data_IF_475201218741
#
_entry.id   IF_475201218741
#
_cell.length_a   1.000
_cell.length_b   1.000
_cell.length_c   1.000
_cell.angle_alpha   90.00
_cell.angle_beta   90.00
_cell.angle_gamma   90.00
#
_symmetry.space_group_name_H-M   'P 1'
#
loop_
_entity.id
_entity.type
_entity.pdbx_description
1 polymer ?
#
# COMPACT_ATOMS: atom_id res chain seq x y z
N UNK A 1 1.35 -25.08 -9.30
CA UNK A 1 0.50 -23.59 -9.85
C UNK A 1 1.02 -22.62 -8.75
N UNK A 2 1.89 -22.24 -9.76
CA UNK A 2 2.40 -20.48 -9.27
C UNK A 2 2.11 -19.57 -10.25
N UNK A 3 1.43 -20.10 -11.51
CA UNK A 3 1.38 -18.77 -12.53
C UNK A 3 -0.43 -19.18 -13.09
N UNK A 4 -1.32 -19.20 -12.34
CA UNK A 4 -2.58 -18.92 -12.69
C UNK A 4 -3.13 -17.55 -12.94
N UNK A 5 -2.83 -16.80 -13.33
CA UNK A 5 -3.03 -15.73 -14.30
C UNK A 5 -5.00 -15.11 -14.10
N UNK A 6 -5.38 -16.31 -13.98
CA UNK A 6 -6.75 -16.08 -14.17
C UNK A 6 -7.77 -14.57 -13.26
N UNK A 7 -7.03 -14.20 -11.72
CA UNK A 7 -7.10 -13.43 -11.07
C UNK A 7 -6.41 -12.20 -10.59
N UNK A 8 -5.58 -11.62 -12.14
CA UNK A 8 -4.98 -10.53 -12.14
C UNK A 8 -5.48 -9.79 -12.26
N UNK A 9 -5.78 -8.33 -11.75
CA UNK A 9 -6.34 -7.18 -12.33
C UNK A 9 -5.36 -6.16 -12.31
N UNK A 10 -5.27 -5.61 -13.93
CA UNK A 10 -4.58 -4.24 -13.75
C UNK A 10 -5.41 -3.22 -13.92
N UNK A 11 -4.79 -1.99 -13.08
CA UNK A 11 -5.61 -0.84 -12.88
C UNK A 11 -4.32 0.40 -13.14
N UNK A 12 -5.01 1.05 -14.15
CA UNK A 12 -3.93 2.17 -14.73
C UNK A 12 -4.08 3.77 -14.17
N UNK A 13 -3.54 4.14 -13.50
CA UNK A 13 -4.06 5.43 -12.36
C UNK A 13 -3.69 6.29 -13.78
N UNK A 14 -2.54 6.12 -14.23
CA UNK A 14 -2.28 7.17 -15.60
C UNK A 14 -1.46 6.82 -16.54
N UNK A 15 -1.55 7.22 -17.72
CA UNK A 15 -0.75 7.04 -18.97
C UNK A 15 -0.41 8.55 -19.80
N UNK A 16 0.78 8.92 -19.74
CA UNK A 16 1.11 10.05 -20.79
C UNK A 16 2.11 10.01 -22.22
N UNK A 17 1.75 10.28 -23.02
CA UNK A 17 2.90 10.34 -24.20
C UNK A 17 3.02 11.65 -24.54
N UNK A 18 3.98 11.72 -24.69
CA UNK A 18 4.44 13.24 -25.57
C UNK A 18 5.72 12.67 -26.97
N UNK A 19 5.08 13.46 -27.31
CA UNK A 19 6.57 13.74 -28.89
C UNK A 19 7.41 14.08 -29.10
N UNK A 20 8.27 13.84 -28.75
CA UNK A 20 10.09 14.98 -28.48
C UNK A 20 10.65 15.44 -29.47
N UNK A 21 10.43 14.66 -30.65
CA UNK A 21 10.66 14.71 -32.31
C UNK A 21 9.52 14.73 -33.29
N UNK A 22 9.99 15.32 -34.34
CA UNK A 22 9.23 15.34 -35.45
C UNK A 22 9.09 14.11 -36.46
N UNK A 23 8.22 13.71 -36.93
CA UNK A 23 8.65 12.04 -38.12
C UNK A 23 9.60 12.79 -38.92
N UNK A 24 10.59 11.90 -38.81
CA UNK A 24 11.63 12.09 -40.39
C UNK A 24 12.78 10.77 -39.70
N UNK A 25 13.64 11.58 -40.45
CA UNK A 25 15.34 10.65 -40.12
C UNK A 25 16.14 11.57 -39.32
N UNK A 26 16.50 10.87 -37.97
CA UNK A 26 17.61 11.34 -37.49
C UNK A 26 18.78 11.57 -38.30
N UNK A 27 19.77 12.75 -38.64
CA UNK A 27 20.98 12.53 -38.72
C UNK A 27 21.73 11.36 -37.79
N UNK A 28 23.04 10.77 -38.35
CA UNK A 28 23.77 10.21 -37.52
C UNK A 28 24.42 10.97 -36.80
N UNK A 29 24.54 10.19 -35.21
CA UNK A 29 25.20 10.64 -34.26
C UNK A 29 24.49 10.69 -32.96
N UNK A 30 24.86 11.50 -31.67
CA UNK A 30 24.10 11.42 -30.74
C UNK A 30 22.67 12.62 -30.70
N UNK A 31 21.81 12.11 -30.52
CA UNK A 31 20.18 12.91 -30.34
C UNK A 31 19.90 13.26 -28.68
N UNK A 32 19.80 14.44 -28.01
CA UNK A 32 19.05 14.51 -26.71
C UNK A 32 18.11 14.90 -27.11
N UNK A 33 16.87 14.25 -26.50
CA UNK A 33 15.34 15.23 -26.43
C UNK A 33 15.02 15.07 -25.00
N UNK A 34 14.85 16.11 -24.43
CA UNK A 34 13.96 16.95 -22.95
C UNK A 34 12.54 16.48 -22.94
N UNK A 35 12.24 16.13 -21.88
CA UNK A 35 11.16 15.54 -22.02
C UNK A 35 10.35 15.61 -20.48
N UNK A 36 9.11 16.11 -20.11
CA UNK A 36 8.72 16.88 -18.95
C UNK A 36 7.46 15.33 -18.96
N UNK A 37 6.74 14.92 -18.12
CA UNK A 37 6.07 14.74 -17.56
C UNK A 37 5.11 15.50 -15.97
N UNK A 38 3.91 15.69 -15.98
CA UNK A 38 3.56 15.85 -14.65
C UNK A 38 3.18 14.77 -14.23
N UNK A 39 3.23 14.46 -12.96
CA UNK A 39 2.41 13.54 -12.20
C UNK A 39 1.63 13.57 -11.67
N UNK A 40 0.11 13.11 -11.41
CA UNK A 40 -1.02 13.68 -11.14
C UNK A 40 -1.08 13.15 -9.68
N UNK A 41 -1.49 14.33 -8.55
CA UNK A 41 -1.48 14.35 -7.56
C UNK A 41 -2.53 13.00 -7.02
N UNK A 42 -3.03 12.90 -7.37
CA UNK A 42 -4.41 11.35 -6.87
C UNK A 42 -3.22 9.72 -7.70
N UNK A 43 -1.97 10.04 -7.58
CA UNK A 43 -1.86 8.96 -8.19
C UNK A 43 -0.59 8.20 -7.23
N UNK A 44 -1.08 7.10 -6.50
CA UNK A 44 -0.51 6.34 -5.53
C UNK A 44 0.83 6.65 -5.22
N UNK A 45 1.26 6.02 -3.71
CA UNK A 45 2.37 5.70 -3.66
C UNK A 45 2.83 4.25 -4.15
N UNK A 46 3.82 4.10 -4.81
CA UNK A 46 4.82 2.97 -5.05
C UNK A 46 4.59 1.99 -4.39
N UNK A 47 4.10 0.43 -4.55
CA UNK A 47 3.96 -0.60 -3.42
C UNK A 47 4.45 -1.60 -4.04
N UNK A 48 4.80 -2.56 -3.37
CA UNK A 48 5.33 -4.10 -3.69
C UNK A 48 4.52 -5.34 -2.38
N UNK A 49 4.16 -5.62 -2.27
CA UNK A 49 3.39 -6.98 -1.45
C UNK A 49 2.81 -8.49 -2.51
N UNK A 50 2.62 -9.29 -1.61
CA UNK A 50 2.60 -10.64 -1.77
C UNK A 50 1.12 -10.80 -2.80
N UNK A 51 0.29 -9.91 -2.41
CA UNK A 51 -0.89 -9.80 -3.37
C UNK A 51 -0.85 -8.67 -4.46
N UNK A 52 -0.09 -8.34 -4.57
CA UNK A 52 -0.48 -6.56 -5.63
C UNK A 52 1.31 -5.48 -5.72
N UNK A 53 1.24 -5.05 -6.85
CA UNK A 53 1.81 -3.94 -6.72
C UNK A 53 1.60 -2.81 -7.43
N UNK A 54 1.97 -1.83 -7.33
CA UNK A 54 1.89 -0.60 -7.61
C UNK A 54 3.13 0.26 -8.40
N UNK A 55 3.40 0.14 -9.99
CA UNK A 55 4.62 0.11 -10.01
C UNK A 55 4.58 1.47 -11.14
N UNK A 56 5.55 2.06 -11.21
CA UNK A 56 5.22 3.14 -12.53
C UNK A 56 6.74 3.36 -13.19
N UNK A 57 6.82 3.87 -14.76
CA UNK A 57 7.39 3.58 -15.74
C UNK A 57 7.50 4.48 -17.06
N UNK A 58 8.90 4.81 -16.89
CA UNK A 58 8.83 5.67 -18.43
C UNK A 58 9.38 4.83 -19.27
N UNK A 59 8.44 4.76 -20.62
CA UNK A 59 8.61 3.94 -21.41
C UNK A 59 9.30 5.35 -23.32
N UNK A 60 10.65 5.11 -23.43
CA UNK A 60 10.96 5.74 -24.79
C UNK A 60 10.83 4.93 -25.52
N UNK A 61 10.69 4.77 -27.14
CA UNK A 61 10.08 4.57 -28.00
C UNK A 61 10.05 5.17 -29.13
N UNK A 62 10.55 4.19 -30.68
CA UNK A 62 10.27 5.16 -31.95
C UNK A 62 9.62 4.52 -33.00
N UNK A 63 8.79 5.46 -33.29
CA UNK A 63 7.57 4.86 -34.14
C UNK A 63 8.05 4.63 -35.48
N UNK A 64 8.14 3.59 -35.64
CA UNK A 64 8.31 3.21 -37.23
C UNK A 64 7.54 1.98 -37.95
N UNK A 65 8.10 2.94 -39.55
CA UNK A 65 7.10 1.54 -40.12
C UNK A 65 6.79 0.00 -40.05
N UNK A 66 5.74 -0.27 -40.34
CA UNK A 66 5.29 -1.34 -40.17
C UNK A 66 6.39 -2.29 -40.74
N UNK A 67 6.97 -3.67 -39.67
CA UNK A 67 7.63 -4.54 -40.37
C UNK A 67 9.52 -3.65 -40.20
N UNK A 68 9.40 -2.80 -39.34
CA UNK A 68 10.69 -2.30 -39.31
C UNK A 68 10.95 -2.72 -37.95
N UNK A 69 12.27 -2.31 -37.13
CA UNK A 69 12.55 -3.15 -35.89
C UNK A 69 11.96 -2.16 -34.89
N UNK A 70 11.35 -2.30 -33.85
CA UNK A 70 10.92 -2.01 -32.53
C UNK A 70 11.91 -1.15 -31.96
N UNK A 71 12.22 -0.37 -31.59
CA UNK A 71 13.16 0.55 -30.45
C UNK A 71 12.14 1.04 -29.18
N UNK A 72 12.95 -0.08 -28.32
CA UNK A 72 11.58 0.97 -27.21
C UNK A 72 12.55 0.71 -26.33
N UNK A 73 12.58 1.51 -25.06
CA UNK A 73 13.48 1.04 -23.44
C UNK A 73 12.55 1.65 -22.54
N UNK A 74 12.49 0.90 -21.25
CA UNK A 74 11.82 1.64 -20.24
C UNK A 74 12.51 1.46 -18.96
N UNK A 75 12.50 2.31 -18.21
CA UNK A 75 12.87 3.09 -16.81
C UNK A 75 11.92 2.89 -15.77
N UNK A 76 11.87 1.83 -14.90
CA UNK A 76 10.97 2.23 -13.59
C UNK A 76 11.56 2.90 -12.71
N UNK A 77 10.45 3.56 -11.94
CA UNK A 77 10.78 4.50 -10.56
C UNK A 77 9.97 4.09 -9.94
N UNK A 78 10.25 5.18 -8.83
CA UNK A 78 9.84 4.91 -7.40
C UNK A 78 9.01 6.49 -6.88
N UNK A 79 7.53 6.53 -6.92
CA UNK A 79 6.94 7.82 -6.83
C UNK A 79 6.19 7.16 -5.18
N UNK A 80 6.50 8.28 -4.22
CA UNK A 80 6.17 8.85 -2.89
C UNK A 80 5.31 9.78 -2.80
N UNK A 81 3.69 9.26 -2.61
CA UNK A 81 2.66 10.40 -1.68
C UNK A 81 2.80 10.52 -0.78
N UNK A 82 3.20 11.47 0.15
CA UNK A 82 3.40 12.01 1.04
C UNK A 82 1.62 12.43 1.53
N UNK A 83 1.48 11.59 2.64
CA UNK A 83 0.11 12.03 3.52
C UNK A 83 0.58 12.57 4.89
N UNK A 84 0.51 13.30 4.60
CA UNK A 84 -0.34 14.50 6.39
C UNK A 84 -0.88 14.21 7.11
N UNK A 85 -0.38 13.66 7.86
CA UNK A 85 -0.99 12.96 9.05
C UNK A 85 -2.27 14.19 9.83
N UNK A 86 -1.48 15.13 10.03
CA UNK A 86 -2.53 16.39 10.52
C UNK A 86 -3.76 16.92 9.87
N UNK A 87 -3.91 16.49 8.75
CA UNK A 87 -5.11 16.77 7.76
C UNK A 87 -5.85 15.38 7.92
N UNK A 88 -5.85 14.41 8.42
CA UNK A 88 -6.43 13.53 8.31
C UNK A 88 -7.39 13.49 9.93
N UNK A 89 -8.65 13.93 10.04
CA UNK A 89 -9.76 13.89 10.99
C UNK A 89 -9.48 13.15 11.43
N UNK A 90 -9.46 12.96 13.35
CA UNK A 90 -9.38 12.08 14.34
C UNK A 90 -8.17 11.11 14.36
N UNK A 91 -7.17 11.79 13.98
CA UNK A 91 -6.11 11.07 13.70
C UNK A 91 -5.38 10.95 15.69
N UNK A 92 -5.43 11.90 16.11
CA UNK A 92 -5.09 11.99 17.37
C UNK A 92 -5.03 11.48 18.54
N UNK A 93 -6.34 10.90 18.82
CA UNK A 93 -6.84 10.06 19.75
C UNK A 93 -6.68 8.84 19.62
N UNK A 94 -6.95 8.58 21.29
CA UNK A 94 -6.65 6.88 21.00
C UNK A 94 -7.06 6.15 20.48
N UNK A 95 -6.95 4.84 20.20
CA UNK A 95 -7.20 3.63 18.99
C UNK A 95 -7.57 2.48 20.18
N UNK A 96 -8.84 2.23 20.69
CA UNK A 96 -9.62 0.72 21.16
C UNK A 96 -9.80 -0.05 20.66
N UNK A 97 -9.45 -1.30 20.80
CA UNK A 97 -10.15 -2.76 20.65
C UNK A 97 -10.38 -3.62 21.50
N UNK A 98 -12.08 -4.34 21.57
CA UNK A 98 -12.12 -5.08 22.95
C UNK A 98 -12.54 -6.42 22.45
N UNK A 99 -12.12 -7.35 22.51
CA UNK A 99 -12.73 -8.98 22.55
C UNK A 99 -13.17 -9.64 24.13
N UNK A 100 -14.80 -10.11 23.74
CA UNK A 100 -14.62 -10.52 24.72
C UNK A 100 -15.38 -12.40 24.11
N UNK A 101 -14.72 -12.99 25.58
CA UNK A 101 -14.57 -14.37 25.57
C UNK A 101 -15.58 -15.04 26.44
N UNK A 102 -16.39 -15.61 26.04
CA UNK A 102 -17.45 -16.36 26.97
C UNK A 102 -17.46 -18.08 26.93
N UNK A 103 -17.61 -18.31 28.05
CA UNK A 103 -16.94 -19.83 28.65
C UNK A 103 -18.30 -20.46 29.11
N UNK A 104 -18.70 -21.29 28.92
CA UNK A 104 -19.78 -22.75 29.38
C UNK A 104 -18.95 -23.89 29.30
N UNK A 105 -19.90 -24.07 30.30
CA UNK A 105 -19.69 -25.66 30.89
C UNK A 105 -20.63 -26.70 31.07
N UNK A 106 -20.65 -27.56 30.54
CA UNK A 106 -21.98 -28.36 30.83
C UNK A 106 -23.38 -27.54 30.85
N UNK A 107 -24.05 -26.77 29.62
CA UNK A 107 -25.03 -25.98 29.27
C UNK A 107 -24.75 -24.73 30.42
N UNK A 108 -24.14 -24.53 31.34
CA UNK A 108 -24.39 -23.19 32.17
C UNK A 108 -23.05 -22.55 31.67
N UNK A 109 -23.72 -21.06 31.32
CA UNK A 109 -22.32 -19.75 31.41
C UNK A 109 -21.44 -19.64 33.04
N UNK A 110 -20.31 -20.11 32.54
CA UNK A 110 -19.26 -20.40 33.33
C UNK A 110 -18.44 -18.72 34.12
N UNK A 111 -18.14 -18.23 32.89
CA UNK A 111 -18.10 -16.59 32.94
C UNK A 111 -18.04 -15.91 31.92
N UNK A 112 -17.15 -14.22 31.85
CA UNK A 112 -17.16 -13.76 30.88
C UNK A 112 -15.10 -13.10 30.94
N UNK A 113 -15.14 -13.35 29.93
CA UNK A 113 -13.27 -12.82 30.13
C UNK A 113 -13.08 -11.18 28.97
N UNK A 114 -13.04 -10.31 29.46
CA UNK A 114 -13.16 -8.62 28.37
C UNK A 114 -11.55 -8.97 28.27
N UNK A 115 -11.03 -8.79 27.34
CA UNK A 115 -9.67 -8.13 26.60
C UNK A 115 -9.91 -6.66 26.29
N UNK A 116 -9.29 -5.72 26.98
CA UNK A 116 -9.09 -4.33 26.48
C UNK A 116 -7.62 -4.12 25.64
N UNK A 117 -7.59 -3.77 24.34
CA UNK A 117 -6.21 -3.17 23.77
C UNK A 117 -6.29 -1.57 23.31
N UNK A 118 -5.75 -0.78 23.73
CA UNK A 118 -5.62 0.68 23.49
C UNK A 118 -4.37 1.15 22.97
N UNK A 119 -4.64 1.80 22.03
CA UNK A 119 -3.20 2.88 21.33
C UNK A 119 -3.06 4.16 21.87
N UNK A 120 -2.07 4.72 22.35
CA UNK A 120 -2.13 6.14 22.19
C UNK A 120 -2.18 7.44 21.31
N UNK A 121 -2.48 6.59 20.28
CA UNK A 121 -2.63 7.82 18.81
C UNK A 121 -3.34 6.38 17.62
N UNK A 122 -4.07 6.91 16.69
CA UNK A 122 -4.93 5.89 15.70
C UNK A 122 -3.67 6.03 14.32
N UNK A 123 -2.57 6.82 14.40
CA UNK A 123 -1.75 7.52 13.53
C UNK A 123 -0.27 7.56 13.79
N UNK A 124 0.61 7.17 12.74
CA UNK A 124 1.94 7.15 13.35
C UNK A 124 2.70 7.40 12.34
N UNK A 125 3.70 8.35 12.33
CA UNK A 125 5.15 8.51 11.69
C UNK A 125 5.98 7.19 11.42
N UNK A 126 6.81 7.15 10.57
CA UNK A 126 7.86 6.32 10.74
C UNK A 126 8.65 6.58 11.84
N UNK A 127 9.37 5.77 12.61
CA UNK A 127 10.36 5.95 13.84
C UNK A 127 9.72 6.59 14.59
N UNK A 128 7.89 6.29 14.96
CA UNK A 128 7.32 6.93 16.15
C UNK A 128 7.48 5.48 17.12
N UNK A 129 7.25 5.65 18.40
CA UNK A 129 6.84 4.66 19.34
C UNK A 129 5.25 4.58 19.61
N UNK A 130 5.11 3.62 19.50
CA UNK A 130 3.36 3.44 19.59
C UNK A 130 3.32 2.61 20.96
N UNK A 131 2.57 3.16 21.79
CA UNK A 131 2.51 2.75 23.58
C UNK A 131 0.96 2.52 23.21
N UNK A 132 0.82 1.18 23.69
CA UNK A 132 -0.15 -0.18 23.99
C UNK A 132 -0.36 -0.23 25.10
N UNK A 133 -1.63 -0.09 25.72
CA UNK A 133 -2.27 -0.21 26.80
C UNK A 133 -3.16 -1.39 27.18
N UNK A 134 -2.74 -2.44 27.20
CA UNK A 134 -4.08 -3.83 27.50
C UNK A 134 -4.40 -4.21 29.25
N UNK A 135 -6.15 -4.14 28.87
CA UNK A 135 -6.81 -4.74 30.66
C UNK A 135 -7.22 -5.69 30.38
N UNK A 136 -7.07 -6.66 31.39
CA UNK A 136 -7.91 -7.87 31.73
C UNK A 136 -9.19 -7.75 32.14
N UNK A 137 -9.98 -7.57 32.11
CA UNK A 137 -10.96 -8.17 33.34
C UNK A 137 -11.89 -9.42 32.98
N UNK A 138 -11.72 -9.99 34.06
CA UNK A 138 -12.02 -11.50 34.33
C UNK A 138 -13.35 -11.76 35.13
N UNK A 139 -14.39 -11.61 34.47
CA UNK A 139 -15.96 -11.71 35.19
C UNK A 139 -16.17 -13.25 35.32
N UNK A 140 -15.00 -13.81 35.69
CA UNK A 140 -15.59 -15.52 35.67
C UNK A 140 -15.04 -15.48 37.08
N UNK A 141 -15.63 -16.65 37.51
CA UNK A 141 -15.22 -17.23 38.97
C UNK A 141 -13.97 -18.48 39.19
N UNK A 142 -13.34 -18.25 38.06
CA UNK A 142 -12.18 -18.97 37.55
C UNK A 142 -10.94 -17.90 37.23
N UNK A 143 -9.66 -18.62 38.11
CA UNK A 143 -8.78 -18.17 37.71
C UNK A 143 -8.34 -17.88 35.96
N UNK A 144 -7.97 -17.43 35.14
CA UNK A 144 -7.26 -16.82 34.26
C UNK A 144 -5.94 -17.98 34.05
N UNK A 145 -5.58 -19.11 33.46
CA UNK A 145 -4.24 -19.34 33.83
C UNK A 145 -3.19 -18.55 33.05
N UNK A 146 -2.04 -19.28 32.56
CA UNK A 146 -0.59 -18.67 31.87
C UNK A 146 -1.56 -18.05 30.62
N UNK A 147 -2.04 -16.48 30.41
CA UNK A 147 -2.37 -15.60 29.21
C UNK A 147 -0.98 -15.22 28.54
N UNK A 148 -0.80 -16.20 27.50
CA UNK A 148 0.52 -15.61 26.47
C UNK A 148 0.23 -14.28 25.69
N UNK A 149 1.00 -13.40 25.34
CA UNK A 149 0.50 -12.52 24.47
C UNK A 149 1.43 -13.10 22.80
#
# INVERSE_FOLDING_TARGET
>A
KMNDTAWAMEEQYFNNTVSVADKGTLKQGEHTFPFKFLIPATAPTSFEGNYGRIVYRVRAFIDTPRFSKDYNTEKSFFLLRLLNLNEVPDIWGPSCSAVTQQFTYMLVKTGTVVLKAQTDMKGYTPGQVIQVTASIHNQSTKTTGHMAA
#
